data_IF_950527308652
#
_entry.id   IF_950527308652
#
_cell.length_a   1.000
_cell.length_b   1.000
_cell.length_c   1.000
_cell.angle_alpha   90.00
_cell.angle_beta   90.00
_cell.angle_gamma   90.00
#
_symmetry.space_group_name_H-M   'P 1'
#
loop_
_entity.id
_entity.type
_entity.pdbx_description
1 polymer ?
#
# COMPACT_ATOMS: atom_id res chain seq x y z
N UNK A 1 9.31 -22.01 -2.55
CA UNK A 1 7.80 -21.59 -2.71
C UNK A 1 7.43 -21.05 -3.90
N UNK A 2 6.43 -21.46 -4.95
CA UNK A 2 5.84 -20.19 -5.69
C UNK A 2 5.54 -19.09 -5.13
N UNK A 3 5.77 -17.73 -5.92
CA UNK A 3 4.99 -16.59 -5.14
C UNK A 3 3.68 -16.59 -5.93
N UNK A 4 2.78 -16.80 -5.35
CA UNK A 4 1.26 -16.34 -5.58
C UNK A 4 0.45 -15.50 -5.42
N UNK A 5 1.00 -14.21 -4.53
CA UNK A 5 0.52 -12.69 -4.03
C UNK A 5 1.34 -11.75 -4.45
N UNK A 6 1.22 -10.75 -5.01
CA UNK A 6 2.08 -9.26 -5.67
C UNK A 6 2.77 -9.28 -4.07
N UNK A 7 2.38 -9.38 -2.96
CA UNK A 7 2.78 -8.68 -1.95
C UNK A 7 4.16 -10.17 -1.48
N UNK A 8 3.98 -11.04 -2.27
CA UNK A 8 4.55 -12.16 -1.51
C UNK A 8 6.50 -11.78 -2.27
N UNK A 9 6.19 -11.15 -3.76
CA UNK A 9 7.18 -10.43 -4.13
C UNK A 9 8.31 -9.22 -3.81
N UNK A 10 7.71 -8.65 -2.81
CA UNK A 10 7.89 -7.84 -1.82
C UNK A 10 8.21 -8.41 -0.72
N UNK A 11 7.91 -9.09 0.22
CA UNK A 11 8.04 -9.39 1.19
C UNK A 11 9.47 -9.95 1.55
N UNK A 12 10.18 -10.81 -0.18
CA UNK A 12 11.48 -11.19 0.10
C UNK A 12 12.62 -10.55 -0.27
N UNK A 13 12.37 -8.85 -0.50
CA UNK A 13 13.12 -7.92 -0.55
C UNK A 13 12.86 -6.61 0.48
N UNK A 14 11.74 -6.33 1.08
CA UNK A 14 11.52 -5.66 2.22
C UNK A 14 10.92 -6.04 3.57
N UNK A 15 11.10 -5.33 4.71
CA UNK A 15 10.40 -5.77 5.70
C UNK A 15 9.20 -4.88 5.70
N UNK A 16 8.09 -5.49 6.47
CA UNK A 16 6.76 -5.31 6.62
C UNK A 16 6.57 -4.66 7.95
N UNK A 17 6.09 -3.30 8.04
CA UNK A 17 6.61 -2.14 9.24
C UNK A 17 4.66 -2.30 9.16
N UNK A 18 4.24 -2.33 8.37
CA UNK A 18 2.35 -2.05 8.98
C UNK A 18 1.72 -2.04 8.05
N UNK A 19 0.58 -2.40 8.74
CA UNK A 19 -0.71 -3.27 7.95
C UNK A 19 -2.00 -2.67 8.34
N UNK A 20 -2.59 -1.67 7.20
CA UNK A 20 -3.76 -1.28 6.52
C UNK A 20 -5.00 -2.00 6.23
N UNK A 21 -6.15 -2.19 6.48
CA UNK A 21 -7.40 -2.90 5.79
C UNK A 21 -8.15 -2.06 6.33
N UNK A 22 -9.34 -2.55 5.39
CA UNK A 22 -10.86 -1.79 5.73
C UNK A 22 -11.91 -3.18 5.57
N UNK A 23 -13.21 -3.14 5.56
CA UNK A 23 -14.09 -3.85 6.05
C UNK A 23 -14.89 -3.40 5.16
N UNK A 24 -15.29 -3.92 3.98
CA UNK A 24 -16.41 -3.28 2.89
C UNK A 24 -16.33 -4.31 1.98
N UNK A 25 -17.37 -4.21 0.73
CA UNK A 25 -17.79 -4.16 -0.76
C UNK A 25 -16.89 -3.76 -1.57
N UNK A 26 -16.67 -2.34 -1.33
CA UNK A 26 -16.07 -1.55 -2.41
C UNK A 26 -14.79 -1.98 -2.72
N UNK A 27 -14.08 -1.25 -3.63
CA UNK A 27 -12.56 -1.47 -4.70
C UNK A 27 -11.97 -0.48 -3.38
N UNK A 28 -11.72 -0.74 -1.99
CA UNK A 28 -10.82 -0.14 -1.35
C UNK A 28 -9.29 0.21 -1.57
N UNK A 29 -9.03 -0.45 -2.43
CA UNK A 29 -7.27 -0.47 -3.24
C UNK A 29 -6.99 0.34 -4.13
N UNK A 30 -8.15 0.53 -5.11
CA UNK A 30 -8.23 1.59 -6.15
C UNK A 30 -8.10 3.18 -5.35
N UNK A 31 -9.04 3.15 -4.44
CA UNK A 31 -9.17 4.83 -3.94
C UNK A 31 -7.84 4.78 -2.83
N UNK A 32 -7.17 3.44 -2.30
CA UNK A 32 -6.04 4.07 -1.14
C UNK A 32 -5.24 4.65 -2.11
N UNK A 33 -4.68 3.49 -3.76
CA UNK A 33 -3.81 3.76 -4.10
C UNK A 33 -3.72 5.19 -5.11
N UNK A 34 -4.60 5.90 -4.94
CA UNK A 34 -5.20 7.08 -5.80
C UNK A 34 -4.36 8.06 -4.73
N UNK A 35 -5.26 8.03 -3.24
CA UNK A 35 -4.56 8.64 -1.96
C UNK A 35 -3.18 9.17 -1.97
N UNK A 36 -2.83 8.00 -1.94
CA UNK A 36 -1.06 7.31 -1.66
C UNK A 36 -0.49 8.23 -2.79
N UNK A 37 -0.77 7.99 -4.05
CA UNK A 37 -0.14 8.34 -4.91
C UNK A 37 -0.01 10.21 -5.27
N UNK A 38 -1.13 10.78 -4.58
CA UNK A 38 -1.01 12.63 -3.73
C UNK A 38 0.33 12.58 -3.37
N UNK A 39 1.22 11.72 -2.57
CA UNK A 39 1.89 11.98 -1.70
C UNK A 39 3.26 11.36 -2.53
N UNK A 40 3.11 10.20 -2.84
CA UNK A 40 4.19 9.25 -4.05
C UNK A 40 4.31 9.14 -5.31
N UNK A 41 4.45 8.45 -5.35
CA UNK A 41 4.41 7.80 -7.03
C UNK A 41 4.43 6.18 -7.37
N UNK A 42 3.30 6.05 -8.02
CA UNK A 42 2.61 4.67 -8.73
C UNK A 42 4.22 4.44 -9.25
N UNK A 43 4.76 3.03 -8.72
CA UNK A 43 6.03 2.49 -9.26
C UNK A 43 6.26 1.02 -8.68
N UNK A 44 5.96 -0.39 -9.40
CA UNK A 44 6.30 -0.14 -10.90
C UNK A 44 4.98 0.35 -11.56
N UNK A 45 4.39 0.76 -12.61
CA UNK A 45 3.49 0.72 -13.22
C UNK A 45 2.46 -0.59 -13.52
N UNK A 46 1.39 -0.91 -13.28
CA UNK A 46 0.97 -2.59 -13.96
C UNK A 46 0.88 -3.30 -12.52
N UNK A 47 2.02 -2.82 -11.44
CA UNK A 47 1.78 -3.58 -10.61
C UNK A 47 0.22 -3.67 -9.42
N UNK A 48 -0.34 -5.04 -9.24
CA UNK A 48 -1.55 -5.02 -8.51
C UNK A 48 -2.56 -4.72 -9.14
N UNK A 49 -2.92 -4.30 -10.37
CA UNK A 49 -3.99 -3.29 -10.79
C UNK A 49 -4.60 -4.64 -12.06
N UNK A 50 -4.33 -6.17 -11.89
CA UNK A 50 -4.59 -6.60 -13.56
C UNK A 50 -6.43 -6.70 -13.67
N UNK A 51 -6.98 -6.25 -12.48
CA UNK A 51 -8.48 -6.46 -12.58
C UNK A 51 -9.21 -4.71 -12.32
N UNK A 52 -8.66 -3.79 -12.71
CA UNK A 52 -8.96 -2.62 -12.70
C UNK A 52 -7.77 -1.61 -13.98
N UNK A 53 -8.41 -0.86 -14.50
CA UNK A 53 -8.41 0.37 -14.93
C UNK A 53 -6.84 1.50 -14.34
N UNK A 54 -6.27 1.36 -12.81
CA UNK A 54 -4.86 2.13 -12.36
C UNK A 54 -4.24 1.68 -13.18
N UNK A 55 -3.26 2.69 -13.22
CA UNK A 55 -1.74 2.45 -13.51
C UNK A 55 -0.70 2.25 -12.73
N UNK A 56 -1.40 1.54 -11.31
CA UNK A 56 -0.75 0.50 -10.66
C UNK A 56 -1.02 1.15 -9.35
N UNK A 57 -0.66 -0.06 -8.28
CA UNK A 57 -1.39 0.01 -6.88
C UNK A 57 -0.42 0.01 -6.16
N UNK A 58 0.91 -0.40 -6.46
CA UNK A 58 2.48 0.11 -5.44
C UNK A 58 2.58 1.77 -5.37
N UNK A 59 2.84 2.15 -4.35
CA UNK A 59 3.22 3.53 -4.15
C UNK A 59 4.57 3.93 -3.58
N UNK A 60 5.88 3.88 -4.40
CA UNK A 60 6.68 4.30 -3.65
C UNK A 60 7.19 5.83 -3.05
N UNK A 61 7.62 6.26 -1.99
CA UNK A 61 7.86 6.99 -1.10
C UNK A 61 9.46 7.58 -1.40
N UNK A 62 9.85 8.56 -1.91
CA UNK A 62 10.71 8.95 -1.66
C UNK A 62 11.80 9.65 -0.57
N UNK A 63 10.51 10.06 0.61
CA UNK A 63 11.51 10.30 1.92
C UNK A 63 10.14 10.28 2.64
N UNK A 64 10.58 9.59 3.95
CA UNK A 64 9.97 9.81 5.45
C UNK A 64 8.32 10.92 5.22
N UNK A 65 8.98 12.40 5.17
CA UNK A 65 7.97 13.29 5.20
C UNK A 65 6.77 12.51 4.04
N UNK A 66 7.34 12.18 2.77
CA UNK A 66 6.08 12.22 1.92
C UNK A 66 5.48 11.01 2.80
N UNK A 67 6.07 10.09 2.65
CA UNK A 67 5.08 8.85 3.78
C UNK A 67 4.34 9.11 4.80
N UNK A 68 5.13 10.27 5.43
CA UNK A 68 4.17 10.45 6.69
C UNK A 68 2.87 11.31 6.31
N UNK A 69 3.29 12.27 5.14
CA UNK A 69 2.39 12.59 4.56
C UNK A 69 0.67 11.99 4.05
N UNK A 70 1.38 10.78 3.23
CA UNK A 70 0.70 9.89 2.38
C UNK A 70 -0.29 9.25 3.76
N UNK A 71 0.29 8.48 4.73
CA UNK A 71 0.02 7.95 5.79
C UNK A 71 -1.68 8.85 6.02
N UNK A 72 -0.77 9.95 6.57
CA UNK A 72 -2.55 11.46 6.92
C UNK A 72 -3.52 11.33 6.54
N UNK A 73 -3.08 11.18 5.04
CA UNK A 73 -4.35 11.03 3.88
C UNK A 73 -4.84 10.06 3.97
N UNK A 74 -4.34 8.67 3.78
CA UNK A 74 -5.06 7.54 4.20
C UNK A 74 -5.87 7.14 5.63
N UNK A 75 -5.05 7.94 6.75
CA UNK A 75 -5.61 7.76 8.17
C UNK A 75 -7.25 8.17 8.07
N UNK A 76 -7.65 9.48 7.51
CA UNK A 76 -9.00 9.72 7.07
C UNK A 76 -9.87 8.93 6.47
N UNK A 77 -9.44 7.84 5.80
CA UNK A 77 -10.34 7.11 4.92
C UNK A 77 -10.62 5.39 5.75
N UNK A 78 -9.37 5.16 6.28
CA UNK A 78 -9.43 4.12 6.36
C UNK A 78 -9.75 3.11 7.55
N UNK A 79 -9.75 3.81 9.08
CA UNK A 79 -9.82 3.43 10.05
C UNK A 79 -9.09 2.70 10.25
N UNK A 80 -8.09 2.86 11.83
CA UNK A 80 -7.42 2.14 12.59
C UNK A 80 -6.39 1.41 11.96
N UNK A 81 -5.22 0.83 12.94
CA UNK A 81 -4.18 -0.08 12.10
C UNK A 81 -3.38 -0.88 13.11
N UNK A 82 -2.90 -2.42 12.82
CA UNK A 82 -2.67 -3.15 13.80
C UNK A 82 -0.68 -3.08 13.14
N UNK A 83 -0.38 -2.34 14.78
CA UNK A 83 1.49 -2.70 14.92
C UNK A 83 1.82 -3.83 15.45
N UNK A 84 2.60 -4.76 14.69
CA UNK A 84 3.22 -5.73 15.39
C UNK A 84 4.87 -5.65 15.19
N UNK A 85 5.32 -4.82 16.30
CA UNK A 85 6.54 -4.87 16.59
C UNK A 85 7.20 -5.91 17.54
N UNK A 86 7.47 -6.80 16.06
CA UNK A 86 8.32 -8.23 17.31
C UNK A 86 9.74 -8.31 16.36
N UNK A 87 10.94 -7.47 17.98
CA UNK A 87 12.00 -7.68 17.56
C UNK A 87 12.11 -9.59 18.24
N UNK A 88 12.95 -10.21 17.60
CA UNK A 88 13.82 -10.86 18.53
C UNK A 88 15.04 -11.47 18.32
#
# INVERSE_FOLDING_TARGET
SKLHWHIDYLLRKSTLIEIWWGVGDDRQECSWSEILGKAGMLFPLGFGSSDCNCDGHLVAFRTTSALGEGRERLKLEVGSLLLCEGTS
#
